data_IF_420044885120
#
_entry.id   IF_420044885120
#
_cell.length_a   1.000
_cell.length_b   1.000
_cell.length_c   1.000
_cell.angle_alpha   90.00
_cell.angle_beta   90.00
_cell.angle_gamma   90.00
#
_symmetry.space_group_name_H-M   'P 1'
#
loop_
_entity.id
_entity.type
_entity.pdbx_description
1 polymer ?
#
# COMPACT_ATOMS: atom_id res chain seq x y z
N UNK A 1 10.60 20.33 -16.68
CA UNK A 1 9.41 21.25 -15.85
C UNK A 1 8.92 21.80 -17.03
N UNK A 2 9.00 21.93 -18.36
CA UNK A 2 7.90 22.66 -18.90
C UNK A 2 6.37 22.04 -19.70
N UNK A 3 7.12 20.56 -19.75
CA UNK A 3 5.96 19.83 -20.45
C UNK A 3 4.19 19.45 -19.84
N UNK A 4 5.06 19.92 -18.37
CA UNK A 4 3.69 19.56 -17.19
C UNK A 4 2.95 20.97 -17.48
N UNK A 5 2.91 21.79 -17.82
CA UNK A 5 2.22 22.95 -17.85
C UNK A 5 1.13 23.11 -19.04
N UNK A 6 1.41 22.28 -20.27
CA UNK A 6 0.54 22.73 -21.20
C UNK A 6 -0.66 22.09 -21.08
N UNK A 7 -0.94 20.73 -20.27
CA UNK A 7 -2.38 19.80 -19.68
C UNK A 7 -2.55 19.68 -18.83
N UNK A 8 -3.61 20.35 -17.57
CA UNK A 8 -3.61 20.76 -16.40
C UNK A 8 -4.70 19.27 -16.09
N UNK A 9 -5.69 19.15 -17.26
CA UNK A 9 -6.07 18.09 -16.84
C UNK A 9 -5.75 16.88 -16.90
N UNK A 10 -4.85 16.19 -17.94
CA UNK A 10 -3.91 15.02 -17.44
C UNK A 10 -3.68 14.99 -16.01
N UNK A 11 -2.83 15.99 -15.50
CA UNK A 11 -2.52 16.02 -13.97
C UNK A 11 -3.46 15.76 -13.41
N UNK A 12 -4.80 16.12 -13.22
CA UNK A 12 -5.50 16.07 -12.82
C UNK A 12 -6.22 14.61 -12.69
N UNK A 13 -6.33 14.24 -14.02
CA UNK A 13 -6.58 12.85 -14.16
C UNK A 13 -5.46 11.84 -13.02
N UNK A 14 -4.14 11.73 -13.44
CA UNK A 14 -3.16 11.27 -13.13
C UNK A 14 -3.70 11.14 -11.36
N UNK A 15 -4.02 12.68 -10.88
CA UNK A 15 -3.64 12.45 -9.53
C UNK A 15 -4.94 12.08 -9.17
N UNK A 16 -6.29 12.06 -9.94
CA UNK A 16 -7.35 11.45 -9.21
C UNK A 16 -7.14 9.63 -9.08
N UNK A 17 -6.27 9.55 -10.15
CA UNK A 17 -6.18 8.03 -10.38
C UNK A 17 -5.29 7.52 -8.94
N UNK A 18 -4.18 8.17 -8.94
CA UNK A 18 -3.22 8.14 -7.65
C UNK A 18 -4.13 7.81 -6.24
N UNK A 19 -4.85 8.73 -6.01
CA UNK A 19 -5.80 8.89 -4.98
C UNK A 19 -6.75 7.73 -4.91
N UNK A 20 -7.44 7.65 -5.56
CA UNK A 20 -7.96 6.39 -5.72
C UNK A 20 -7.63 5.31 -5.74
N UNK A 21 -6.74 4.58 -6.16
CA UNK A 21 -5.66 3.34 -5.53
C UNK A 21 -5.05 3.56 -4.23
N UNK A 22 -4.84 5.19 -3.70
CA UNK A 22 -4.40 5.02 -2.40
C UNK A 22 -5.60 4.69 -1.38
N UNK A 23 -7.14 5.03 -2.06
CA UNK A 23 -8.26 4.97 -1.09
C UNK A 23 -8.31 3.34 -1.20
N UNK A 24 -8.43 2.85 -2.00
CA UNK A 24 -8.84 1.03 -2.11
C UNK A 24 -7.27 0.76 -1.35
N UNK A 25 -6.16 1.25 -1.29
CA UNK A 25 -5.27 0.51 -0.69
C UNK A 25 -5.37 0.74 0.81
N UNK A 26 -6.39 2.09 1.39
CA UNK A 26 -6.53 2.03 2.83
C UNK A 26 -7.64 0.80 3.16
N UNK A 27 -8.49 0.91 2.29
CA UNK A 27 -9.46 0.07 2.19
C UNK A 27 -9.10 -1.67 2.48
N UNK A 28 -8.45 -1.87 1.60
CA UNK A 28 -7.52 -3.03 1.77
C UNK A 28 -6.98 -3.35 3.09
N UNK A 29 -6.14 -2.61 3.48
CA UNK A 29 -5.41 -2.34 5.24
C UNK A 29 -6.63 -2.31 5.94
N UNK A 30 -7.78 -1.54 5.58
CA UNK A 30 -8.72 -1.87 7.31
C UNK A 30 -9.40 -3.07 6.93
N UNK A 31 -9.57 -3.68 5.96
CA UNK A 31 -9.80 -5.25 5.98
C UNK A 31 -8.76 -6.19 6.23
N UNK A 32 -7.98 -6.29 5.64
CA UNK A 32 -6.70 -7.18 6.73
C UNK A 32 -6.53 -6.80 8.16
N UNK A 33 -6.26 -5.29 8.25
CA UNK A 33 -6.63 -5.27 10.18
C UNK A 33 -8.01 -6.17 10.69
N UNK A 34 -9.16 -6.22 10.27
CA UNK A 34 -9.82 -6.92 10.50
C UNK A 34 -9.87 -7.80 10.64
N UNK A 35 -9.01 -8.41 9.80
CA UNK A 35 -8.72 -10.08 9.76
C UNK A 35 -7.65 -10.56 10.68
N UNK A 36 -7.07 -9.54 11.61
CA UNK A 36 -6.52 -9.75 12.19
C UNK A 36 -6.97 -9.10 14.14
N UNK A 37 -7.92 -8.93 14.24
CA UNK A 37 -9.22 -8.41 15.46
C UNK A 37 -8.56 -7.02 15.25
N UNK A 38 -8.65 -6.09 14.42
CA UNK A 38 -8.15 -4.80 14.38
C UNK A 38 -9.68 -3.88 14.33
N UNK A 39 -10.17 -3.56 15.85
CA UNK A 39 -11.60 -3.16 15.21
C UNK A 39 -11.36 -1.19 15.56
N UNK A 40 -11.01 -0.86 14.56
CA UNK A 40 -10.29 0.66 14.90
C UNK A 40 -11.40 1.67 13.54
N UNK A 41 -11.94 2.99 13.85
CA UNK A 41 -12.33 3.70 13.28
C UNK A 41 -11.93 3.67 11.90
N UNK A 42 -12.76 3.67 10.11
CA UNK A 42 -12.02 3.52 9.31
C UNK A 42 -10.98 4.86 8.70
N UNK A 43 -11.62 5.97 9.95
CA UNK A 43 -11.01 7.30 9.71
C UNK A 43 -9.78 7.18 10.57
N UNK A 44 -8.96 6.13 11.12
CA UNK A 44 -7.88 5.94 11.80
C UNK A 44 -6.98 5.31 10.46
N UNK A 45 -7.56 4.60 9.63
CA UNK A 45 -6.73 3.75 8.71
C UNK A 45 -6.37 4.97 7.69
N UNK A 46 -7.30 5.76 7.16
CA UNK A 46 -7.22 7.17 6.01
C UNK A 46 -6.04 8.18 6.71
N UNK A 47 -5.97 8.35 8.16
CA UNK A 47 -4.79 9.19 8.71
C UNK A 47 -3.32 7.91 8.87
N UNK A 48 -3.60 6.78 9.56
CA UNK A 48 -2.57 5.77 9.93
C UNK A 48 -1.69 5.14 8.50
N UNK A 49 -2.37 4.66 7.70
CA UNK A 49 -2.11 3.77 6.20
C UNK A 49 -1.27 4.85 5.63
N UNK A 50 -1.56 6.29 5.16
CA UNK A 50 -0.80 6.64 4.31
C UNK A 50 0.56 7.41 4.85
N UNK A 51 0.36 7.67 6.22
CA UNK A 51 1.61 8.03 7.66
C UNK A 51 2.47 7.22 7.29
N UNK A 52 1.79 5.80 7.89
CA UNK A 52 3.32 4.28 7.04
C UNK A 52 3.66 4.06 5.88
N UNK A 53 3.07 4.59 4.83
CA UNK A 53 3.32 4.52 3.58
C UNK A 53 4.73 5.43 3.18
N UNK A 54 4.45 6.98 3.92
CA UNK A 54 5.13 8.01 3.72
C UNK A 54 6.70 7.14 4.65
N UNK A 55 6.55 6.78 5.47
CA UNK A 55 7.86 6.31 5.93
C UNK A 55 8.56 5.21 5.75
N UNK A 56 7.97 4.31 5.23
CA UNK A 56 8.70 3.54 3.68
C UNK A 56 9.64 4.03 2.79
N UNK A 57 8.94 5.44 2.48
CA UNK A 57 10.20 6.04 2.13
C UNK A 57 11.45 6.36 2.38
N UNK A 58 11.41 6.31 3.82
CA UNK A 58 13.19 6.46 4.27
C UNK A 58 13.91 5.39 4.27
N UNK A 59 15.07 5.85 3.38
CA UNK A 59 16.23 4.77 2.65
C UNK A 59 16.89 3.87 4.09
N UNK A 60 16.12 3.31 4.56
CA UNK A 60 16.31 2.69 6.12
C UNK A 60 16.35 1.03 6.05
N UNK A 61 15.43 0.63 5.27
CA UNK A 61 15.17 -0.48 4.97
C UNK A 61 14.72 -0.60 3.59
N UNK A 62 14.78 -2.13 2.95
CA UNK A 62 14.83 -2.96 1.80
C UNK A 62 12.85 -2.36 1.71
N UNK A 63 12.67 -1.49 1.02
CA UNK A 63 11.31 -1.45 0.31
C UNK A 63 10.38 -1.09 1.70
N UNK A 64 10.97 -0.39 2.61
CA UNK A 64 10.60 0.57 4.27
C UNK A 64 9.91 -1.01 5.08
N UNK A 65 10.31 -2.06 4.72
CA UNK A 65 9.89 -3.54 5.22
C UNK A 65 10.41 -2.97 7.17
N UNK A 66 9.78 -2.89 7.91
CA UNK A 66 9.74 -2.74 9.54
C UNK A 66 10.09 -1.51 9.76
N UNK A 67 10.57 -0.50 8.67
CA UNK A 67 10.16 0.84 9.11
C UNK A 67 8.56 1.30 9.26
N UNK A 68 7.42 0.60 7.80
CA UNK A 68 6.52 0.90 7.90
C UNK A 68 5.51 0.41 8.85
N UNK A 69 5.79 -0.81 9.66
CA UNK A 69 5.63 -1.43 10.42
C UNK A 69 5.47 -0.28 11.83
N UNK A 70 6.32 -0.50 11.78
CA UNK A 70 6.83 0.58 12.77
C UNK A 70 6.05 2.04 13.18
N UNK A 71 6.07 2.22 12.35
CA UNK A 71 5.14 3.35 12.18
C UNK A 71 3.71 3.50 12.14
N UNK A 72 3.16 2.13 11.79
CA UNK A 72 2.27 1.73 11.90
C UNK A 72 1.13 1.59 12.89
N UNK A 73 2.19 0.60 13.99
CA UNK A 73 2.37 0.49 15.55
C UNK A 73 2.00 2.08 16.12
N UNK A 74 3.45 2.52 16.06
CA UNK A 74 2.98 3.89 16.70
C UNK A 74 1.85 5.08 16.50
N UNK A 75 1.55 4.84 15.19
CA UNK A 75 0.23 5.63 14.67
C UNK A 75 -0.98 4.88 15.32
N UNK A 76 -1.10 3.44 15.26
CA UNK A 76 -2.09 2.84 16.07
C UNK A 76 -2.19 3.07 17.57
N UNK A 77 -1.24 3.11 18.17
CA UNK A 77 -1.28 3.18 19.56
C UNK A 77 -2.10 3.70 20.27
N UNK A 78 -2.15 5.23 20.08
CA UNK A 78 -3.43 6.43 20.76
C UNK A 78 -4.65 5.23 20.62
N UNK A 79 -5.43 4.40 19.72
CA UNK A 79 -6.47 3.64 19.23
C UNK A 79 -6.82 2.69 20.13
N UNK A 80 -5.24 2.47 21.29
CA UNK A 80 -5.26 0.83 21.90
C UNK A 80 -4.63 -0.05 21.10
N UNK A 81 -4.61 -0.14 19.90
CA UNK A 81 -3.95 -1.04 19.54
C UNK A 81 -2.36 -1.63 19.76
N UNK A 82 -2.85 -2.74 19.91
CA UNK A 82 -1.49 -3.80 20.11
C UNK A 82 0.03 -3.41 19.10
N UNK A 83 0.73 -3.48 19.68
CA UNK A 83 2.08 -3.51 18.34
C UNK A 83 1.99 -4.87 17.69
N UNK A 84 1.73 -5.63 18.40
CA UNK A 84 2.00 -6.99 17.65
C UNK A 84 0.97 -6.90 16.35
N UNK A 85 -0.41 -6.71 16.70
CA UNK A 85 -1.40 -6.99 15.68
C UNK A 85 -1.40 -5.82 14.40
N UNK A 86 -1.05 -4.46 14.89
CA UNK A 86 -0.48 -3.69 13.82
C UNK A 86 0.52 -4.39 13.00
N UNK A 87 1.80 -4.54 13.65
CA UNK A 87 2.96 -5.64 12.87
C UNK A 87 2.32 -6.39 11.90
N UNK A 88 1.22 -7.44 12.33
CA UNK A 88 0.65 -8.50 11.72
C UNK A 88 -0.08 -8.19 10.35
N UNK A 89 -1.00 -7.18 10.92
CA UNK A 89 -1.47 -5.70 9.47
C UNK A 89 -1.11 -5.82 8.67
N UNK A 90 0.05 -5.05 8.94
CA UNK A 90 1.08 -4.49 7.78
C UNK A 90 2.10 -5.66 7.28
N UNK A 91 2.36 -7.17 7.61
CA UNK A 91 2.69 -8.44 6.95
C UNK A 91 1.68 -8.71 6.39
N UNK A 92 0.81 -8.71 6.60
CA UNK A 92 -0.36 -9.80 5.86
C UNK A 92 -0.39 -8.71 4.59
N UNK A 93 -0.62 -7.34 4.91
CA UNK A 93 -0.20 -6.32 3.31
C UNK A 93 0.59 -6.66 2.57
N UNK A 94 2.02 -7.29 3.05
CA UNK A 94 2.81 -7.19 2.42
C UNK A 94 2.66 -8.45 1.84
N UNK A 95 1.98 -9.86 2.48
CA UNK A 95 1.82 -11.09 1.67
C UNK A 95 0.90 -10.88 0.70
N UNK A 96 -0.13 -9.95 0.38
CA UNK A 96 -1.34 -9.33 -0.46
C UNK A 96 0.04 -9.00 -1.97
N UNK A 97 0.74 -7.80 -1.27
CA UNK A 97 1.47 -7.06 -2.44
C UNK A 97 2.36 -8.05 -3.58
N UNK A 98 3.61 -9.06 -2.60
CA UNK A 98 4.12 -10.00 -2.94
C UNK A 98 3.49 -11.23 -3.75
N UNK A 99 2.47 -11.83 -2.86
CA UNK A 99 1.54 -12.79 -4.10
C UNK A 99 1.55 -11.90 -5.79
N UNK A 100 0.27 -10.99 -5.09
CA UNK A 100 -0.13 -10.12 -6.46
C UNK A 100 0.45 -10.14 -7.58
N UNK A 101 2.01 -9.60 -7.31
CA UNK A 101 3.66 -9.45 -7.77
C UNK A 101 3.81 -10.46 -9.09
N UNK A 102 3.79 -11.94 -8.07
CA UNK A 102 3.90 -13.48 -8.67
C UNK A 102 2.80 -13.39 -9.87
N UNK A 103 1.94 -13.44 -9.31
CA UNK A 103 0.94 -13.82 -9.97
C UNK A 103 0.75 -13.11 -11.30
N UNK A 104 0.96 -11.63 -11.12
CA UNK A 104 1.48 -10.80 -12.47
C UNK A 104 2.29 -11.42 -13.46
N UNK A 105 2.98 -11.27 -12.75
CA UNK A 105 4.63 -11.89 -13.46
C UNK A 105 4.61 -13.26 -14.04
N UNK A 106 4.01 -14.13 -13.42
CA UNK A 106 3.77 -15.23 -14.10
C UNK A 106 3.17 -15.31 -15.39
N UNK A 107 1.71 -14.54 -14.94
CA UNK A 107 0.69 -13.87 -16.54
C UNK A 107 1.94 -13.45 -17.38
N UNK A 108 2.32 -12.14 -17.39
CA UNK A 108 3.66 -11.68 -18.21
C UNK A 108 4.13 -12.42 -19.05
N UNK A 109 5.12 -13.54 -17.82
CA UNK A 109 5.97 -14.40 -18.87
C UNK A 109 5.22 -15.62 -19.50
N UNK A 110 4.04 -16.18 -19.20
CA UNK A 110 3.48 -16.80 -19.87
C UNK A 110 2.90 -16.54 -21.10
N UNK A 111 2.67 -14.90 -21.09
CA UNK A 111 1.98 -14.24 -22.78
C UNK A 111 3.62 -13.84 -23.14
N UNK A 112 4.51 -13.37 -22.49
CA UNK A 112 5.62 -13.33 -23.31
C UNK A 112 6.08 -14.43 -24.57
N UNK A 113 6.13 -15.42 -23.55
CA UNK A 113 6.02 -17.16 -24.45
C UNK A 113 5.68 -17.12 -25.48
N UNK A 114 3.91 -17.11 -25.61
CA UNK A 114 2.97 -17.37 -26.88
C UNK A 114 3.53 -16.06 -28.06
N UNK A 115 4.10 -14.78 -27.15
CA UNK A 115 4.52 -14.10 -28.51
C UNK A 115 5.28 -14.59 -28.76
N UNK A 116 6.92 -15.27 -28.67
CA UNK A 116 8.20 -15.90 -29.28
C UNK A 116 7.62 -17.01 -29.98
N UNK A 117 6.64 -17.82 -29.97
CA UNK A 117 5.76 -18.67 -30.76
C UNK A 117 5.34 -18.08 -32.23
N UNK A 118 5.14 -17.21 -32.04
CA UNK A 118 4.44 -16.43 -33.45
C UNK A 118 5.17 -15.83 -34.56
#
# INVERSE_FOLDING_TARGET
MRAVRSRPERIAEALAMGVSLQLLLVLLQAGLGSVVGLEIPLTAWLFAWPMAKLSALLPVTQGGLGVREAALAGLLAPFGVEPVLAVAAGLAFQGVIISGGLVGGAIAYLLARVQDER
#
